data_IF_481616253316
#
_entry.id   IF_481616253316
#
_cell.length_a   1.000
_cell.length_b   1.000
_cell.length_c   1.000
_cell.angle_alpha   90.00
_cell.angle_beta   90.00
_cell.angle_gamma   90.00
#
_symmetry.space_group_name_H-M   'P 1'
#
loop_
_entity.id
_entity.type
_entity.pdbx_description
1 polymer ?
#
# COMPACT_ATOMS: atom_id res chain seq x y z
N UNK A 1 16.43 -22.03 -10.44
CA UNK A 1 15.35 -22.76 -10.87
C UNK A 1 14.03 -22.48 -10.09
N UNK A 2 13.08 -21.25 -10.31
CA UNK A 2 11.97 -20.84 -9.63
C UNK A 2 10.68 -21.85 -9.48
N UNK A 3 11.01 -22.60 -8.95
CA UNK A 3 9.86 -23.64 -8.41
C UNK A 3 8.58 -23.45 -7.85
N UNK A 4 8.13 -22.03 -7.59
CA UNK A 4 7.38 -21.14 -6.77
C UNK A 4 6.20 -21.21 -7.58
N UNK A 5 6.39 -21.23 -9.07
CA UNK A 5 5.14 -20.97 -10.32
C UNK A 5 4.83 -22.81 -10.42
N UNK A 6 5.54 -23.64 -10.30
CA UNK A 6 5.66 -25.10 -10.44
C UNK A 6 4.87 -26.03 -9.22
N UNK A 7 4.84 -25.18 -8.13
CA UNK A 7 3.92 -26.21 -6.88
C UNK A 7 2.58 -25.40 -7.13
N UNK A 8 1.82 -25.68 -7.36
CA UNK A 8 0.01 -25.16 -7.42
C UNK A 8 -0.67 -26.11 -6.90
N UNK A 9 -0.56 -27.03 -6.28
CA UNK A 9 -1.25 -28.48 -5.78
C UNK A 9 -0.87 -28.46 -4.03
N UNK A 10 -1.96 -28.74 -3.46
CA UNK A 10 -2.20 -29.07 -1.98
C UNK A 10 -1.75 -27.96 -1.00
N UNK A 11 -1.65 -28.29 0.22
CA UNK A 11 -0.84 -27.43 1.28
C UNK A 11 0.09 -26.05 1.04
N UNK A 12 0.77 -26.62 -0.16
CA UNK A 12 1.79 -25.82 -0.55
C UNK A 12 2.01 -24.58 -1.63
N UNK A 13 0.71 -25.31 -2.43
CA UNK A 13 0.36 -24.41 -3.32
C UNK A 13 -0.90 -23.21 -2.80
N UNK A 14 -1.52 -23.78 -1.84
CA UNK A 14 -2.54 -23.01 -0.49
C UNK A 14 -1.76 -21.50 -0.35
N UNK A 15 -0.39 -21.79 0.15
CA UNK A 15 -0.04 -21.24 1.13
C UNK A 15 0.99 -20.51 0.16
N UNK A 16 1.53 -20.55 -0.70
CA UNK A 16 1.83 -19.30 -1.78
C UNK A 16 0.94 -18.94 -2.34
N UNK A 17 -0.34 -19.13 -2.90
CA UNK A 17 -1.19 -18.52 -2.92
C UNK A 17 -1.57 -17.23 -2.44
N UNK A 18 -1.97 -18.07 -0.79
CA UNK A 18 -2.18 -16.76 -0.15
C UNK A 18 -0.99 -15.73 0.44
N UNK A 19 0.07 -16.44 0.45
CA UNK A 19 1.27 -15.22 0.33
C UNK A 19 1.21 -13.84 -0.81
N UNK A 20 1.08 -14.56 -1.76
CA UNK A 20 0.99 -13.69 -3.08
C UNK A 20 -0.26 -13.21 -3.30
N UNK A 21 -1.17 -13.31 -3.00
CA UNK A 21 -2.60 -13.11 -3.44
C UNK A 21 -3.50 -11.91 -1.93
N UNK A 22 -3.12 -12.48 -1.05
CA UNK A 22 -3.43 -11.97 0.13
C UNK A 22 -2.56 -10.90 0.62
N UNK A 23 -1.60 -12.12 1.33
CA UNK A 23 -0.59 -11.45 2.32
C UNK A 23 0.31 -10.18 2.37
N UNK A 24 0.88 -10.51 1.07
CA UNK A 24 1.84 -9.22 0.43
C UNK A 24 0.91 -7.88 -0.02
N UNK A 25 -0.41 -7.84 -1.35
CA UNK A 25 -1.38 -7.40 -1.30
C UNK A 25 -1.62 -6.31 0.44
N UNK A 26 -1.83 -6.86 1.33
CA UNK A 26 -2.45 -6.65 2.60
C UNK A 26 -1.21 -5.64 3.32
N UNK A 27 -0.26 -6.32 3.41
CA UNK A 27 0.72 -5.54 3.88
C UNK A 27 0.89 -4.20 2.91
N UNK A 28 0.92 -4.05 1.98
CA UNK A 28 1.63 -3.23 0.99
C UNK A 28 0.07 -2.17 1.24
N UNK A 29 -0.97 -2.66 1.58
CA UNK A 29 -2.18 -1.12 1.10
C UNK A 29 -2.42 -1.02 2.89
N UNK A 30 -1.45 -1.53 3.86
CA UNK A 30 -2.09 -0.98 4.94
C UNK A 30 -0.35 -0.01 4.90
N UNK A 31 0.42 -0.69 4.91
CA UNK A 31 2.29 0.27 4.56
C UNK A 31 1.54 1.37 3.82
N UNK A 32 0.64 1.45 2.99
CA UNK A 32 0.06 2.86 2.05
C UNK A 32 -0.47 3.59 2.94
N UNK A 33 -1.23 3.30 3.49
CA UNK A 33 -1.71 3.65 4.41
C UNK A 33 -1.32 4.52 5.55
N UNK A 34 0.09 3.88 6.40
CA UNK A 34 0.99 4.12 7.09
C UNK A 34 1.39 5.74 6.70
N UNK A 35 2.31 5.12 5.39
CA UNK A 35 3.06 6.29 4.58
C UNK A 35 2.17 7.59 4.46
N UNK A 36 0.67 7.46 3.90
CA UNK A 36 -0.48 8.65 3.25
C UNK A 36 -0.53 9.29 5.20
N UNK A 37 -0.67 8.33 5.68
CA UNK A 37 -1.17 9.37 7.58
C UNK A 37 0.01 9.70 7.75
N UNK A 38 1.39 9.15 7.78
CA UNK A 38 2.77 10.43 8.02
C UNK A 38 2.67 10.74 7.33
N UNK A 39 2.88 11.32 5.96
CA UNK A 39 2.87 12.99 5.35
C UNK A 39 1.79 13.43 5.55
N UNK A 40 0.57 13.26 5.55
CA UNK A 40 -0.32 14.45 5.88
C UNK A 40 -0.54 14.66 7.46
N UNK A 41 -0.04 13.89 8.45
CA UNK A 41 -0.12 15.04 9.59
C UNK A 41 1.33 15.88 9.30
N UNK A 42 2.48 14.96 8.78
CA UNK A 42 3.70 16.22 9.13
C UNK A 42 3.83 17.29 8.36
N UNK A 43 3.24 17.07 7.12
CA UNK A 43 2.76 18.40 6.15
C UNK A 43 2.17 18.94 6.94
N UNK A 44 0.71 19.10 7.75
CA UNK A 44 -0.05 19.60 8.41
C UNK A 44 0.76 20.30 10.02
N UNK A 45 1.53 19.72 10.31
CA UNK A 45 1.93 19.58 11.49
C UNK A 45 3.19 20.68 11.44
N UNK A 46 3.79 20.61 10.44
CA UNK A 46 5.03 21.18 9.73
C UNK A 46 4.72 22.55 9.86
N UNK A 47 3.31 22.88 9.13
CA UNK A 47 2.27 24.68 8.77
C UNK A 47 2.08 25.13 9.67
N UNK A 48 2.42 24.41 11.02
CA UNK A 48 2.19 24.71 12.36
C UNK A 48 3.38 25.66 13.16
N UNK A 49 2.81 25.82 14.47
CA UNK A 49 3.89 26.50 15.41
C UNK A 49 3.41 26.12 16.94
N UNK A 50 4.60 25.16 17.56
CA UNK A 50 4.58 24.97 18.78
C UNK A 50 4.36 25.97 19.68
N UNK A 51 4.31 24.86 20.87
CA UNK A 51 4.14 26.09 21.95
C UNK A 51 4.79 27.00 22.31
N UNK A 52 6.31 26.66 22.05
CA UNK A 52 7.81 27.62 22.30
C UNK A 52 7.76 28.40 21.16
N UNK A 53 7.29 28.86 20.15
CA UNK A 53 7.40 29.25 19.07
C UNK A 53 7.49 28.41 18.14
N UNK A 54 8.53 27.82 17.93
CA UNK A 54 9.17 26.99 16.93
C UNK A 54 8.07 26.64 15.50
N UNK A 55 8.66 26.75 14.84
CA UNK A 55 7.63 25.89 13.10
C UNK A 55 7.89 23.71 13.67
N UNK A 56 6.47 23.57 13.39
CA UNK A 56 6.19 21.83 13.40
C UNK A 56 7.61 20.97 13.16
N UNK A 57 7.79 19.87 13.26
CA UNK A 57 8.87 19.34 12.58
C UNK A 57 7.76 17.94 11.90
N UNK A 58 8.15 16.38 11.60
CA UNK A 58 7.95 15.76 11.84
C UNK A 58 7.41 15.01 12.90
N UNK A 59 5.83 14.64 12.63
CA UNK A 59 5.23 13.76 14.07
C UNK A 59 5.12 12.44 13.91
N UNK A 60 5.30 12.01 12.76
CA UNK A 60 5.79 10.52 12.15
C UNK A 60 6.42 10.05 11.57
N UNK A 61 7.66 9.14 12.10
CA UNK A 61 8.17 8.24 11.19
C UNK A 61 7.68 7.58 10.15
N UNK A 62 7.94 6.47 9.13
CA UNK A 62 7.87 5.64 8.67
C UNK A 62 9.07 5.14 8.46
N UNK A 63 9.28 3.74 8.28
CA UNK A 63 10.45 2.79 7.61
C UNK A 63 10.33 2.56 5.91
N UNK A 64 11.84 2.80 5.84
CA UNK A 64 12.74 3.09 4.23
C UNK A 64 11.63 2.09 3.14
N UNK A 65 11.45 2.31 1.65
CA UNK A 65 11.79 1.88 0.93
C UNK A 65 12.68 0.31 0.99
N UNK A 66 12.01 -0.77 0.68
CA UNK A 66 12.77 -1.81 0.46
C UNK A 66 13.11 -2.43 -0.44
N UNK A 67 14.73 -2.25 -1.05
CA UNK A 67 15.60 -2.86 -2.15
C UNK A 67 16.14 -4.23 -1.99
N UNK A 68 15.50 -5.23 -2.96
CA UNK A 68 16.78 -6.09 -2.78
C UNK A 68 17.48 -6.56 -3.83
N UNK A 69 18.31 -6.79 -4.43
CA UNK A 69 18.96 -6.95 -5.84
C UNK A 69 18.92 -8.73 -5.82
N UNK A 70 18.50 -8.91 -7.23
CA UNK A 70 18.66 -10.29 -6.97
C UNK A 70 19.72 -11.20 -7.03
N UNK A 71 19.50 -12.42 -6.77
CA UNK A 71 21.38 -12.77 -6.53
C UNK A 71 21.86 -13.62 -7.61
N UNK A 72 21.20 -13.55 -8.43
CA UNK A 72 21.65 -13.67 -9.85
C UNK A 72 22.18 -12.93 -10.74
N UNK A 73 22.37 -11.14 -10.18
CA UNK A 73 22.81 -10.15 -10.85
C UNK A 73 24.33 -10.73 -11.11
N UNK A 74 24.55 -9.92 -11.93
CA UNK A 74 26.36 -10.05 -11.98
C UNK A 74 27.17 -9.12 -12.30
N UNK A 75 26.33 -7.56 -12.03
CA UNK A 75 27.09 -6.72 -11.71
C UNK A 75 27.24 -6.14 -10.04
N UNK A 76 27.93 -4.45 -9.96
CA UNK A 76 27.96 -4.22 -8.16
C UNK A 76 27.03 -3.59 -8.24
N UNK A 77 25.83 -3.03 -9.27
CA UNK A 77 25.27 -2.32 -9.37
C UNK A 77 24.20 -2.16 -8.11
N UNK A 78 22.99 -0.90 -7.34
CA UNK A 78 22.21 -0.76 -6.42
C UNK A 78 20.99 0.18 -6.78
N UNK A 79 20.31 0.11 -6.57
CA UNK A 79 18.95 1.00 -6.48
C UNK A 79 19.10 1.81 -4.90
N UNK A 80 18.88 3.21 -4.99
CA UNK A 80 18.69 3.72 -3.53
C UNK A 80 17.17 4.70 -4.44
N UNK A 81 16.53 4.01 -3.32
CA UNK A 81 14.71 4.72 -3.79
C UNK A 81 14.03 4.80 -2.42
N UNK A 82 14.16 6.04 -3.02
CA UNK A 82 13.13 6.73 -1.93
C UNK A 82 11.72 7.46 -2.77
N UNK A 83 10.63 7.08 -1.22
CA UNK A 83 9.23 7.63 -1.88
C UNK A 83 8.62 9.37 -1.93
N UNK A 84 8.80 9.85 -3.02
CA UNK A 84 9.06 11.82 -3.24
C UNK A 84 7.88 12.07 -2.25
N UNK A 85 8.28 13.09 -1.05
CA UNK A 85 7.47 13.81 -0.52
C UNK A 85 5.92 14.12 -1.09
N UNK A 86 4.70 14.33 -0.59
CA UNK A 86 3.45 14.82 -0.97
C UNK A 86 2.98 13.96 -2.15
N UNK A 87 3.23 12.64 -2.53
CA UNK A 87 3.43 11.80 -3.38
C UNK A 87 2.59 10.62 -2.99
N UNK A 88 2.25 10.47 -1.47
CA UNK A 88 1.59 8.87 -1.26
C UNK A 88 -0.02 9.00 -2.08
N UNK A 89 -0.48 9.74 -2.46
CA UNK A 89 -1.49 9.44 -3.53
C UNK A 89 -1.10 8.92 -4.95
N UNK A 90 0.00 9.16 -5.42
CA UNK A 90 0.80 8.02 -6.38
C UNK A 90 0.91 6.38 -5.85
N UNK A 91 1.36 5.81 -4.79
CA UNK A 91 1.54 4.86 -3.96
C UNK A 91 0.56 3.80 -4.41
N UNK A 92 0.60 3.06 -5.05
CA UNK A 92 0.29 1.69 -5.24
C UNK A 92 0.32 0.92 -4.14
N UNK A 93 -0.59 -0.74 -4.33
CA UNK A 93 -0.18 -1.72 -3.25
C UNK A 93 0.17 -2.64 -3.87
N UNK A 94 1.44 -2.41 -4.80
CA UNK A 94 2.09 -3.86 -5.52
C UNK A 94 3.63 -3.28 -5.22
N UNK A 95 4.12 -4.49 -5.59
CA UNK A 95 5.91 -4.73 -5.09
C UNK A 95 6.36 -4.45 -6.79
N UNK A 96 7.47 -4.22 -7.29
CA UNK A 96 7.85 -3.91 -8.34
C UNK A 96 9.26 -4.82 -8.57
N UNK A 97 9.57 -5.33 -9.72
CA UNK A 97 11.09 -5.66 -10.52
C UNK A 97 11.40 -4.65 -11.31
N UNK A 98 12.69 -4.10 -11.18
CA UNK A 98 13.29 -3.16 -12.25
C UNK A 98 13.98 -3.80 -12.60
N UNK A 99 14.34 -3.86 -14.02
CA UNK A 99 15.10 -5.10 -14.82
C UNK A 99 16.22 -4.10 -15.84
N UNK A 100 17.45 -4.21 -16.07
CA UNK A 100 18.28 -3.52 -16.88
C UNK A 100 18.08 -4.24 -17.77
N UNK A 101 17.71 -3.58 -19.33
CA UNK A 101 17.33 -4.36 -20.55
C UNK A 101 18.22 -3.88 -21.44
N UNK A 102 18.72 -4.23 -23.07
CA UNK A 102 19.21 -3.47 -23.67
C UNK A 102 18.50 -2.65 -24.55
N UNK A 103 17.30 -2.34 -24.32
CA UNK A 103 16.50 -0.85 -24.67
C UNK A 103 16.44 -0.08 -23.20
N UNK A 104 17.27 -0.20 -21.87
CA UNK A 104 17.20 0.43 -20.98
C UNK A 104 16.92 -0.14 -19.60
N UNK A 105 16.67 0.68 -18.75
CA UNK A 105 15.48 0.36 -17.54
C UNK A 105 14.32 -0.16 -17.63
N UNK A 106 13.49 -1.62 -17.20
CA UNK A 106 12.37 -1.32 -17.05
C UNK A 106 11.66 -1.73 -15.88
N UNK A 107 10.96 -1.10 -15.58
CA UNK A 107 9.81 -1.26 -14.05
C UNK A 107 8.68 -1.75 -14.56
N UNK A 108 8.81 -3.13 -13.64
CA UNK A 108 7.32 -3.96 -13.93
C UNK A 108 6.90 -4.03 -12.63
N UNK A 109 5.18 -4.19 -12.01
CA UNK A 109 4.76 -5.07 -10.96
C UNK A 109 4.67 -6.15 -11.01
N UNK A 110 5.08 -7.00 -9.69
CA UNK A 110 5.08 -8.06 -9.48
C UNK A 110 3.92 -8.99 -9.72
N UNK A 111 2.98 -8.00 -8.96
CA UNK A 111 1.60 -8.34 -9.49
C UNK A 111 0.41 -9.27 -10.39
N UNK A 112 1.13 -7.95 -11.41
CA UNK A 112 0.29 -8.35 -12.81
C UNK A 112 1.49 -8.69 -14.03
N UNK A 113 2.93 -8.47 -13.81
CA UNK A 113 3.51 -8.14 -15.22
C UNK A 113 3.59 -6.92 -15.42
N UNK A 114 3.21 -5.93 -15.52
CA UNK A 114 2.55 -4.81 -16.41
C UNK A 114 3.82 -3.88 -16.01
N UNK A 115 3.99 -3.41 -17.19
CA UNK A 115 5.20 -2.50 -16.92
C UNK A 115 4.25 -1.05 -16.79
N UNK A 116 5.33 -0.21 -16.20
CA UNK A 116 5.42 0.98 -15.14
C UNK A 116 5.74 2.09 -16.05
N UNK A 117 5.40 3.16 -16.59
CA UNK A 117 6.10 4.23 -17.11
C UNK A 117 6.93 4.86 -16.14
N UNK A 118 8.14 4.70 -16.59
CA UNK A 118 9.08 6.08 -15.52
C UNK A 118 9.41 7.37 -16.53
N UNK A 119 9.85 8.25 -16.05
CA UNK A 119 10.68 9.40 -16.34
C UNK A 119 11.72 9.35 -15.91
N UNK A 120 13.11 10.63 -16.54
CA UNK A 120 13.71 10.30 -16.30
C UNK A 120 15.03 9.46 -16.26
N UNK A 121 16.37 9.48 -16.20
CA UNK A 121 17.48 8.95 -16.88
C UNK A 121 18.17 7.99 -15.52
N UNK A 122 17.65 7.93 -14.49
CA UNK A 122 18.79 7.31 -13.46
C UNK A 122 19.44 7.58 -12.42
N UNK A 123 19.92 8.72 -12.96
CA UNK A 123 20.84 9.40 -12.15
C UNK A 123 20.43 10.67 -11.07
N UNK A 124 21.39 10.32 -9.73
CA UNK A 124 21.27 11.59 -8.94
C UNK A 124 20.60 13.30 -9.17
N UNK A 125 21.27 12.96 -10.34
CA UNK A 125 20.15 14.56 -10.52
C UNK A 125 19.18 14.74 -11.47
N UNK A 126 19.18 13.45 -11.93
CA UNK A 126 17.99 12.86 -12.80
C UNK A 126 17.32 11.74 -12.60
N UNK A 127 16.64 11.31 -10.75
CA UNK A 127 16.29 10.26 -10.61
C UNK A 127 14.78 9.70 -11.74
N UNK A 128 14.93 8.14 -11.82
CA UNK A 128 13.75 7.95 -12.71
C UNK A 128 12.48 8.08 -11.31
N UNK A 129 11.75 8.51 -11.71
CA UNK A 129 10.07 9.03 -11.32
C UNK A 129 9.09 7.99 -11.73
N UNK A 130 8.72 7.06 -10.75
CA UNK A 130 7.05 6.26 -10.95
C UNK A 130 6.67 6.10 -9.77
N UNK A 131 5.51 6.20 -10.16
CA UNK A 131 4.19 5.60 -8.75
C UNK A 131 4.44 6.56 -7.67
N UNK A 132 4.97 7.70 -7.29
CA UNK A 132 5.19 8.17 -6.28
C UNK A 132 6.80 8.06 -5.69
N UNK A 133 7.53 7.05 -6.56
CA UNK A 133 8.86 6.87 -6.04
C UNK A 133 10.08 7.41 -6.69
N UNK A 134 11.17 8.04 -6.40
CA UNK A 134 12.29 8.83 -7.15
C UNK A 134 13.07 7.16 -6.78
N UNK A 135 14.22 6.61 -7.94
CA UNK A 135 15.10 5.84 -8.14
C UNK A 135 16.18 6.34 -8.83
N UNK A 136 17.23 6.41 -7.96
CA UNK A 136 18.64 6.39 -8.61
C UNK A 136 19.74 4.68 -8.79
N UNK A 137 20.01 4.79 -9.72
CA UNK A 137 20.75 4.03 -10.10
C UNK A 137 22.23 4.10 -9.75
N UNK A 138 23.36 3.49 -9.00
CA UNK A 138 24.34 3.17 -8.89
C UNK A 138 24.97 2.42 -9.12
N UNK A 139 26.46 2.36 -9.40
CA UNK A 139 27.34 1.02 -9.74
C UNK A 139 27.01 0.42 -11.45
N UNK A 140 27.81 -0.48 -11.80
CA UNK A 140 27.68 -0.96 -12.85
C UNK A 140 26.47 -2.44 -12.77
N UNK A 141 25.34 -2.10 -13.59
CA UNK A 141 24.49 -3.01 -13.66
C UNK A 141 24.30 -3.57 -15.38
N UNK A 142 24.91 -4.85 -15.52
CA UNK A 142 24.75 -5.28 -16.62
C UNK A 142 23.29 -5.47 -17.18
N UNK A 143 22.89 -5.84 -18.80
CA UNK A 143 21.81 -6.26 -19.23
C UNK A 143 21.49 -7.50 -18.86
N UNK A 144 20.47 -7.50 -17.94
CA UNK A 144 20.08 -8.88 -17.37
C UNK A 144 19.66 -8.34 -15.55
N UNK A 145 20.51 -7.56 -14.93
CA UNK A 145 20.58 -7.78 -13.92
C UNK A 145 18.98 -7.26 -13.37
N UNK A 146 18.73 -7.38 -11.91
CA UNK A 146 17.14 -6.93 -11.51
C UNK A 146 17.03 -6.55 -10.01
N UNK A 147 16.23 -5.77 -9.74
CA UNK A 147 16.22 -5.84 -8.25
C UNK A 147 14.60 -4.69 -8.12
N UNK A 148 14.00 -6.59 -6.73
CA UNK A 148 12.99 -5.82 -6.04
C UNK A 148 12.84 -5.07 -5.47
N UNK A 149 11.64 -4.37 -5.80
CA UNK A 149 11.36 -2.55 -5.06
C UNK A 149 10.13 -2.66 -4.47
N UNK A 150 10.03 -2.77 -2.83
CA UNK A 150 8.88 -3.02 -2.03
C UNK A 150 8.45 -1.68 -1.49
N UNK A 151 8.03 -0.88 -2.21
CA UNK A 151 8.03 0.90 -1.49
C UNK A 151 7.43 0.84 0.05
N UNK A 152 6.18 -0.26 0.35
CA UNK A 152 5.27 0.34 1.25
C UNK A 152 5.52 -0.86 2.17
N UNK A 153 6.09 -1.89 1.65
CA UNK A 153 6.43 -3.32 2.85
C UNK A 153 7.26 -2.70 4.49
N UNK A 154 8.18 -2.16 4.51
CA UNK A 154 8.96 -1.78 5.27
C UNK A 154 8.57 -0.04 6.14
N UNK A 155 7.14 0.44 5.54
CA UNK A 155 6.88 1.68 6.32
C UNK A 155 6.60 1.25 7.49
N UNK A 156 5.60 0.15 8.18
CA UNK A 156 4.77 -0.60 9.03
C UNK A 156 5.83 -0.62 9.94
N UNK A 157 7.04 -1.42 9.76
CA UNK A 157 8.50 -1.99 10.59
C UNK A 157 9.15 -0.44 10.98
N UNK A 158 9.05 0.96 10.63
CA UNK A 158 9.63 1.75 11.04
C UNK A 158 8.45 2.61 11.48
N UNK A 159 7.19 2.64 11.60
CA UNK A 159 6.83 3.23 12.50
C UNK A 159 6.83 4.02 13.60
N UNK A 160 6.93 5.08 13.64
CA UNK A 160 7.40 5.70 15.19
C UNK A 160 6.79 7.33 15.35
N UNK A 161 5.96 7.33 16.81
CA UNK A 161 5.93 8.56 17.33
C UNK A 161 7.05 9.39 17.18
N UNK A 162 7.52 10.77 16.43
CA UNK A 162 8.72 11.63 17.16
C UNK A 162 8.42 12.34 18.20
N UNK A 163 7.27 13.03 18.22
CA UNK A 163 7.04 14.03 18.98
C UNK A 163 6.50 13.39 20.51
N UNK A 164 6.83 13.67 21.76
CA UNK A 164 7.38 13.37 22.78
C UNK A 164 6.97 13.78 24.07
N UNK A 165 6.68 14.92 23.60
CA UNK A 165 6.42 16.17 24.49
C UNK A 165 5.16 17.30 23.97
N UNK A 166 4.13 17.59 24.63
CA UNK A 166 3.17 17.95 24.34
C UNK A 166 3.02 19.21 23.66
N UNK A 167 4.37 20.16 24.36
CA UNK A 167 4.85 21.41 23.80
C UNK A 167 5.18 21.81 22.67
N UNK A 168 5.83 20.25 22.10
CA UNK A 168 6.42 20.12 20.39
C UNK A 168 5.26 20.09 19.55
N UNK A 169 3.79 19.96 19.87
CA UNK A 169 2.54 19.60 19.05
C UNK A 169 2.24 21.25 18.65
N UNK A 170 2.85 21.53 17.12
CA UNK A 170 2.32 22.60 16.62
C UNK A 170 0.84 22.83 16.15
N UNK A 171 -0.19 23.05 16.94
CA UNK A 171 -1.23 23.59 17.18
C UNK A 171 -1.65 24.81 16.65
N UNK A 172 -0.71 26.11 16.74
CA UNK A 172 -1.29 27.14 16.22
C UNK A 172 -0.90 27.54 14.90
N UNK A 173 -1.14 28.14 14.18
CA UNK A 173 -1.14 28.85 12.72
C UNK A 173 0.58 29.57 13.10
N UNK A 174 1.58 30.14 11.96
CA UNK A 174 2.56 30.60 12.69
C UNK A 174 2.66 32.10 12.44
N UNK A 175 0.93 32.42 11.23
CA UNK A 175 0.82 34.09 10.85
C UNK A 175 -0.56 34.04 11.30
N UNK A 176 -0.49 35.49 11.38
CA UNK A 176 -1.79 36.54 11.63
C UNK A 176 -2.08 37.11 10.50
N UNK A 177 -3.10 36.77 9.83
CA UNK A 177 -3.67 37.70 8.95
C UNK A 177 -4.24 39.12 9.70
N UNK A 178 -4.46 40.60 9.39
CA UNK A 178 -5.23 41.79 10.43
C UNK A 178 -5.74 42.87 8.82
N UNK A 179 -6.68 43.08 9.70
CA UNK A 179 -7.41 44.59 8.44
C UNK A 179 -6.54 45.54 9.68
N UNK A 180 -6.10 46.91 9.02
CA UNK A 180 -5.74 47.97 9.13
C UNK A 180 -6.93 48.64 9.97
N UNK A 181 -6.57 49.09 11.04
CA UNK A 181 -7.82 49.84 11.97
C UNK A 181 -8.47 51.10 10.92
N UNK A 182 -7.47 51.65 10.29
CA UNK A 182 -7.69 52.94 9.40
C UNK A 182 -8.38 52.78 8.46
N UNK A 183 -8.91 51.32 8.35
CA UNK A 183 -9.40 51.22 6.45
C UNK A 183 -10.93 51.70 6.59
N UNK A 184 -11.14 52.49 5.43
CA UNK A 184 -12.72 53.08 4.87
C UNK A 184 -13.20 51.92 4.32
N UNK A 185 -12.54 51.05 3.41
CA UNK A 185 -13.44 50.44 2.35
C UNK A 185 -14.07 49.03 3.25
N UNK A 186 -14.23 48.48 2.43
CA UNK A 186 -15.51 46.99 3.23
C UNK A 186 -14.30 45.62 2.90
N UNK A 187 -13.15 46.03 2.92
CA UNK A 187 -12.31 44.82 2.53
C UNK A 187 -11.96 43.86 3.84
N UNK A 188 -12.75 42.16 3.93
CA UNK A 188 -11.91 41.35 4.72
C UNK A 188 -10.54 40.83 4.33
N UNK A 189 -10.06 40.49 5.22
CA UNK A 189 -8.88 39.62 4.85
C UNK A 189 -9.08 38.05 5.41
N UNK A 190 -8.86 37.10 4.76
CA UNK A 190 -8.89 35.37 5.49
C UNK A 190 -7.82 35.61 6.41
N UNK A 191 -7.98 34.64 7.40
CA UNK A 191 -6.77 33.97 8.54
C UNK A 191 -5.54 34.35 7.94
N UNK A 192 -5.59 33.58 6.47
CA UNK A 192 -4.33 33.20 5.81
C UNK A 192 -3.75 31.32 6.15
N UNK A 193 -3.26 31.17 4.67
CA UNK A 193 -2.62 29.27 5.12
C UNK A 193 -1.28 29.59 4.85
N UNK A 194 -0.54 28.40 5.71
CA UNK A 194 0.86 28.09 5.34
C UNK A 194 0.75 27.31 4.03
N UNK A 195 1.35 27.87 3.07
CA UNK A 195 1.56 26.94 1.45
C UNK A 195 3.00 26.41 1.10
N UNK A 196 4.25 27.12 1.76
CA UNK A 196 5.71 26.12 2.02
C UNK A 196 5.84 27.09 3.07
N UNK A 197 6.26 25.80 4.33
CA UNK A 197 6.63 25.96 5.92
C UNK A 197 8.22 26.30 5.71
N UNK A 198 9.01 25.71 4.78
CA UNK A 198 10.39 26.12 4.80
C UNK A 198 11.03 27.17 4.19
N UNK A 199 10.19 28.27 3.48
CA UNK A 199 10.30 29.51 3.29
C UNK A 199 11.06 30.78 4.34
N UNK A 200 11.95 30.81 4.10
CA UNK A 200 12.15 31.54 5.52
C UNK A 200 11.98 32.98 6.25
N UNK A 201 11.42 33.44 4.81
CA UNK A 201 10.71 34.74 5.44
C UNK A 201 8.89 34.20 5.29
N UNK A 202 8.63 33.24 5.86
CA UNK A 202 7.17 32.92 6.37
C UNK A 202 6.81 33.69 7.59
N UNK A 203 7.67 34.49 8.54
CA UNK A 203 6.83 35.10 9.32
C UNK A 203 7.42 36.55 9.43
N UNK A 204 8.14 36.65 8.54
CA UNK A 204 8.70 38.26 8.18
C UNK A 204 7.69 39.01 8.13
N UNK A 205 6.83 40.84 8.39
CA UNK A 205 6.08 41.03 8.55
C UNK A 205 5.64 41.67 7.28
N UNK A 206 4.37 41.28 6.95
CA UNK A 206 4.16 41.78 5.46
C UNK A 206 2.77 42.81 5.87
N UNK A 207 2.78 43.51 4.76
CA UNK A 207 1.60 44.87 4.66
C UNK A 207 1.53 45.01 2.98
N UNK A 208 0.17 44.70 2.72
CA UNK A 208 -0.64 44.73 1.44
C UNK A 208 -1.48 46.26 1.27
N UNK A 209 -0.80 47.37 0.54
CA UNK A 209 -1.93 48.28 1.02
C UNK A 209 -1.97 48.42 -0.56
N UNK A 210 -3.27 49.00 -0.34
CA UNK A 210 -4.27 49.51 -1.55
C UNK A 210 -4.01 51.01 -2.18
N UNK A 211 -3.62 50.90 -3.33
CA UNK A 211 -3.46 52.01 -4.03
C UNK A 211 -4.37 52.48 -4.66
N UNK A 212 -5.35 51.63 -5.14
CA UNK A 212 -6.91 51.55 -5.80
C UNK A 212 -7.46 50.73 -5.61
N UNK A 213 -9.19 51.03 -5.54
CA UNK A 213 -10.21 49.65 -5.70
C UNK A 213 -9.81 48.83 -6.30
N UNK A 214 -8.99 48.65 -7.23
CA UNK A 214 -8.62 47.06 -8.16
C UNK A 214 -7.00 46.95 -7.86
N UNK A 215 -6.01 47.91 -7.25
CA UNK A 215 -4.80 47.86 -7.45
C UNK A 215 -4.21 47.52 -6.42
N UNK A 216 -3.35 47.04 -5.68
CA UNK A 216 -2.30 47.49 -4.61
C UNK A 216 -0.71 46.86 -4.27
N UNK A 217 -0.16 47.22 -3.74
CA UNK A 217 1.42 47.74 -3.61
C UNK A 217 1.54 46.23 -2.15
N UNK A 218 2.61 45.76 -2.28
CA UNK A 218 3.05 44.88 -0.83
C UNK A 218 4.67 45.28 -0.92
N UNK A 219 5.02 45.54 1.31
CA UNK A 219 5.99 46.63 1.70
C UNK A 219 6.90 47.71 1.12
N UNK A 220 5.32 48.40 0.16
CA UNK A 220 5.99 49.91 -0.50
C UNK A 220 6.70 49.53 -1.54
N UNK A 221 6.65 48.17 -2.10
CA UNK A 221 7.61 48.09 -3.50
C UNK A 221 6.72 48.60 -4.01
N UNK A 222 7.20 49.43 -5.44
CA UNK A 222 6.56 50.32 -6.27
C UNK A 222 5.72 48.98 -7.62
N UNK A 223 6.36 47.54 -7.27
CA UNK A 223 5.43 46.73 -8.28
C UNK A 223 3.94 46.32 -7.88
N UNK A 224 3.14 47.42 -9.32
CA UNK A 224 1.66 47.35 -8.86
C UNK A 224 1.09 45.51 -8.95
N UNK A 225 0.29 45.25 -8.22
CA UNK A 225 -0.73 43.97 -8.32
C UNK A 225 -1.68 44.26 -8.64
N UNK A 226 -2.48 43.70 -9.66
CA UNK A 226 -4.08 43.65 -10.03
C UNK A 226 -5.01 42.76 -8.75
N UNK A 227 -5.52 43.67 -8.10
CA UNK A 227 -6.61 43.22 -6.99
C UNK A 227 -8.15 42.56 -7.68
N UNK A 228 -8.30 41.71 -7.62
CA UNK A 228 -9.52 40.35 -7.87
C UNK A 228 -9.91 40.09 -6.44
N UNK A 229 -11.31 40.62 -5.74
CA UNK A 229 -12.02 40.21 -4.73
C UNK A 229 -11.48 38.62 -4.79
N UNK A 230 -10.91 37.64 -3.64
CA UNK A 230 -11.14 36.45 -3.17
C UNK A 230 -9.89 35.89 -4.26
N UNK A 231 -9.05 36.30 -4.97
CA UNK A 231 -8.06 36.00 -5.44
C UNK A 231 -7.01 35.73 -4.99
N UNK A 232 -6.51 34.45 -5.07
CA UNK A 232 -5.37 34.35 -4.18
C UNK A 232 -4.04 35.47 -4.23
N UNK A 233 -3.34 35.48 -2.98
CA UNK A 233 -2.44 36.52 -2.97
C UNK A 233 -0.96 35.61 -2.28
N UNK A 234 -0.03 35.16 -2.94
CA UNK A 234 0.63 34.70 -2.53
C UNK A 234 1.87 35.30 -2.03
N UNK A 235 2.51 35.17 -0.69
CA UNK A 235 3.89 36.07 -0.40
C UNK A 235 4.54 35.21 0.99
N UNK A 236 6.13 35.18 0.31
CA UNK A 236 6.62 34.37 1.57
C UNK A 236 5.99 33.29 2.27
N UNK A 237 5.78 32.24 1.36
CA UNK A 237 5.54 31.03 1.48
C UNK A 237 4.07 30.86 2.55
N UNK A 238 3.18 31.67 2.47
CA UNK A 238 1.78 31.79 3.00
C UNK A 238 0.54 32.31 1.65
N UNK A 239 -0.08 32.14 1.85
CA UNK A 239 -1.64 32.66 1.11
C UNK A 239 -2.88 33.14 2.02
N UNK A 240 -3.22 34.34 1.34
CA UNK A 240 -4.04 35.00 1.98
C UNK A 240 -4.87 35.46 0.80
N UNK A 241 -6.38 35.45 1.03
CA UNK A 241 -7.40 36.10 0.46
C UNK A 241 -8.40 37.46 0.90
N UNK A 242 -8.22 38.54 -0.51
CA UNK A 242 -8.89 39.77 0.34
C UNK A 242 -10.11 40.12 -0.53
N UNK A 243 -10.95 40.28 0.42
CA UNK A 243 -12.62 39.93 -0.65
C UNK A 243 -13.16 41.55 0.35
N UNK A 244 -14.27 41.42 -0.69
CA UNK A 244 -15.13 42.96 -0.62
C UNK A 244 -14.71 44.06 -1.74
N UNK A 245 -14.28 45.25 -1.33
CA UNK A 245 -14.15 46.31 -1.55
C UNK A 245 -12.80 47.06 -0.76
N UNK A 246 -11.61 47.10 -0.80
CA UNK A 246 -10.93 48.28 -0.51
C UNK A 246 -10.80 49.60 -0.90
N UNK A 247 -10.65 50.54 -0.39
CA UNK A 247 -10.55 51.57 -0.53
C UNK A 247 -9.11 52.09 -0.57
N UNK A 248 -8.64 52.99 -1.78
CA UNK A 248 -7.47 53.63 -1.97
C UNK A 248 -6.93 53.86 -0.34
N UNK A 249 -5.49 53.51 0.20
CA UNK A 249 -5.06 53.70 1.79
C UNK A 249 -5.50 52.81 2.54
N UNK A 250 -6.52 51.75 2.48
CA UNK A 250 -6.51 50.58 2.95
C UNK A 250 -5.18 49.89 3.22
N UNK A 251 -4.87 49.04 4.22
CA UNK A 251 -3.94 48.19 4.16
C UNK A 251 -4.41 46.84 4.92
N UNK A 252 -3.42 45.75 4.81
CA UNK A 252 -3.70 44.73 5.52
C UNK A 252 -2.22 44.16 5.92
N UNK A 253 -2.15 43.41 7.29
CA UNK A 253 -1.14 42.70 7.49
C UNK A 253 -1.16 41.72 7.50
N UNK A 254 -0.05 40.65 7.98
CA UNK A 254 0.40 39.71 8.03
C UNK A 254 1.44 39.22 8.83
N UNK A 255 1.39 38.93 9.81
CA UNK A 255 2.59 39.39 10.89
C UNK A 255 2.91 38.11 11.66
N UNK A 256 3.44 38.01 12.53
CA UNK A 256 4.12 36.33 13.76
C UNK A 256 2.86 36.29 13.89
N UNK A 257 2.53 35.25 14.67
CA UNK A 257 1.74 35.13 15.25
C UNK A 257 2.25 34.47 17.00
N UNK A 258 3.88 34.96 17.09
CA UNK A 258 4.24 34.61 18.48
C UNK A 258 3.44 34.99 19.43
N UNK A 259 2.40 35.39 19.41
CA UNK A 259 1.75 36.40 20.66
C UNK A 259 0.47 35.86 20.56
N UNK A 260 0.14 34.78 19.70
CA UNK A 260 -1.16 33.72 19.53
C UNK A 260 -1.44 32.89 20.29
N UNK A 261 -1.02 32.91 21.91
CA UNK A 261 -1.34 31.49 22.76
C UNK A 261 -2.49 31.45 22.59
N UNK A 262 -3.59 30.15 22.81
CA UNK A 262 -4.44 29.44 22.42
C UNK A 262 -5.22 29.34 21.19
N UNK A 263 -4.01 30.05 19.77
CA UNK A 263 -4.91 29.71 18.80
C UNK A 263 -4.69 28.06 18.38
N UNK A 264 -5.62 27.86 17.84
CA UNK A 264 -5.76 25.86 17.50
C UNK A 264 -5.85 25.72 16.22
N UNK A 265 -5.76 26.71 15.06
CA UNK A 265 -6.05 26.96 13.79
C UNK A 265 -5.10 25.49 12.69
N UNK A 266 -4.32 25.28 13.42
CA UNK A 266 -3.33 24.23 12.70
C UNK A 266 -3.91 22.94 13.25
N UNK A 267 -4.22 23.03 14.56
CA UNK A 267 -5.14 21.76 15.55
C UNK A 267 -6.23 21.05 14.31
N UNK A 268 -6.94 22.42 14.28
CA UNK A 268 -8.07 22.09 13.50
C UNK A 268 -7.75 21.99 11.96
N UNK A 269 -6.66 21.91 11.39
CA UNK A 269 -6.05 21.62 9.98
C UNK A 269 -5.93 19.82 9.79
N UNK A 270 -5.50 19.69 11.31
CA UNK A 270 -4.57 17.96 11.59
C UNK A 270 -6.07 17.35 11.68
N UNK A 271 -7.26 17.72 12.43
CA UNK A 271 -8.22 17.20 12.61
C UNK A 271 -8.52 16.73 11.30
N UNK A 272 -9.00 17.90 10.30
CA UNK A 272 -9.61 17.35 8.80
C UNK A 272 -8.53 16.90 8.11
N UNK A 273 -7.29 16.92 8.26
CA UNK A 273 -6.35 15.74 7.26
C UNK A 273 -6.79 14.27 7.25
N UNK A 274 -7.30 14.08 8.28
CA UNK A 274 -7.80 12.42 8.15
C UNK A 274 -9.11 12.50 7.25
N UNK A 275 -9.78 13.16 7.22
CA UNK A 275 -11.32 13.48 6.12
C UNK A 275 -10.63 13.52 4.81
N UNK A 276 -9.22 14.07 4.24
CA UNK A 276 -8.87 14.53 3.14
C UNK A 276 -8.62 13.43 2.54
N UNK A 277 -8.97 13.36 0.86
CA UNK A 277 -8.71 12.11 -0.16
C UNK A 277 -6.88 12.04 -0.03
N UNK A 278 -6.52 11.41 0.06
CA UNK A 278 -4.98 11.22 0.19
C UNK A 278 -4.24 10.18 -0.54
N UNK A 279 -5.28 8.85 -0.69
CA UNK A 279 -4.61 7.75 -1.62
C UNK A 279 -5.61 7.73 -2.62
N UNK A 280 -4.62 6.66 -3.49
CA UNK A 280 -5.58 6.53 -4.81
C UNK A 280 -5.75 7.57 -5.54
N UNK A 281 -4.49 8.39 -5.97
CA UNK A 281 -4.66 9.73 -6.98
C UNK A 281 -5.48 10.29 -6.17
N UNK A 282 -5.56 10.75 -4.83
CA UNK A 282 -6.31 11.71 -3.71
C UNK A 282 -7.47 11.72 -4.21
N UNK A 283 -8.09 10.41 -4.03
CA UNK A 283 -9.68 10.24 -4.50
C UNK A 283 -10.48 9.40 -3.27
N UNK A 284 -9.36 8.95 -2.73
CA UNK A 284 -10.18 8.50 -1.30
C UNK A 284 -9.02 9.08 -0.03
N UNK A 285 -10.32 8.87 1.10
CA UNK A 285 -9.56 9.23 2.33
C UNK A 285 -9.32 7.89 3.30
N UNK A 286 -8.06 8.22 4.45
CA UNK A 286 -7.68 7.26 4.89
C UNK A 286 -8.72 6.27 5.51
N UNK A 287 -9.71 6.56 5.78
CA UNK A 287 -10.80 6.12 6.42
C UNK A 287 -11.32 5.31 5.54
N UNK A 288 -11.61 5.74 3.75
CA UNK A 288 -12.05 5.47 3.28
C UNK A 288 -11.39 4.07 2.99
N UNK A 289 -9.64 4.21 2.63
CA UNK A 289 -8.65 3.39 2.39
C UNK A 289 -8.78 2.01 3.21
N UNK A 290 -9.00 2.75 4.80
CA UNK A 290 -9.57 1.37 5.72
C UNK A 290 -10.63 0.27 5.56
N UNK A 291 -11.49 1.17 4.84
CA UNK A 291 -12.75 0.14 4.47
C UNK A 291 -12.14 -0.28 3.68
N UNK A 292 -11.82 0.13 2.50
CA UNK A 292 -11.48 -0.57 1.27
C UNK A 292 -10.94 -2.25 1.34
N UNK A 293 -9.66 -2.02 2.28
CA UNK A 293 -8.91 -2.48 3.10
C UNK A 293 -9.75 -3.79 3.58
N UNK A 294 -9.97 -3.57 4.66
CA UNK A 294 -11.20 -4.65 5.41
C UNK A 294 -12.16 -5.00 4.37
N UNK A 295 -12.58 -4.75 3.66
CA UNK A 295 -13.63 -5.38 2.64
C UNK A 295 -12.92 -6.26 1.68
N UNK A 296 -11.83 -5.81 1.50
CA UNK A 296 -11.36 -6.78 0.42
C UNK A 296 -11.16 -7.98 0.82
N UNK A 297 -10.46 -8.06 1.82
CA UNK A 297 -10.04 -8.86 2.89
C UNK A 297 -11.18 -10.12 3.19
N UNK A 298 -12.11 -9.15 3.34
CA UNK A 298 -13.82 -9.89 3.72
C UNK A 298 -14.05 -10.78 2.56
N UNK A 299 -14.33 -9.91 1.53
CA UNK A 299 -14.89 -10.62 -0.44
C UNK A 299 -13.84 -11.61 -0.53
N UNK A 300 -12.51 -11.83 -0.55
CA UNK A 300 -11.65 -12.79 -0.69
C UNK A 300 -11.69 -13.64 0.37
N UNK A 301 -11.68 -13.68 1.64
CA UNK A 301 -12.03 -14.67 2.32
C UNK A 301 -13.22 -15.76 2.33
N UNK A 302 -14.46 -14.89 1.70
CA UNK A 302 -15.40 -15.15 1.63
C UNK A 302 -15.33 -16.33 0.59
N UNK A 303 -14.99 -16.04 -0.45
CA UNK A 303 -14.76 -16.79 -1.93
C UNK A 303 -13.55 -17.99 -1.59
N UNK A 304 -12.98 -17.72 -1.00
CA UNK A 304 -12.05 -19.16 -0.95
C UNK A 304 -13.22 -19.64 0.06
N UNK A 305 -13.32 -19.27 1.23
CA UNK A 305 -14.68 -20.25 1.70
C UNK A 305 -15.59 -21.31 0.88
N UNK A 306 -16.13 -20.63 0.26
CA UNK A 306 -17.13 -21.03 -0.56
C UNK A 306 -16.39 -21.94 -1.64
N UNK A 307 -14.93 -21.54 -2.29
CA UNK A 307 -14.34 -22.41 -2.98
C UNK A 307 -14.22 -23.84 -2.48
N UNK A 308 -13.26 -23.63 -1.19
CA UNK A 308 -12.86 -24.97 -0.03
C UNK A 308 -14.58 -25.92 0.21
N UNK A 309 -15.36 -24.87 0.53
CA UNK A 309 -16.29 -25.94 0.19
C UNK A 309 -17.03 -26.78 -0.79
N UNK A 310 -17.16 -26.13 -1.69
CA UNK A 310 -17.33 -26.92 -3.10
C UNK A 310 -16.27 -28.16 -3.40
N UNK A 311 -15.17 -27.62 -3.25
CA UNK A 311 -13.95 -28.49 -3.26
C UNK A 311 -14.13 -29.62 -2.02
N UNK A 312 -14.70 -30.00 -0.79
CA UNK A 312 -14.75 -30.75 0.07
C UNK A 312 -16.20 -31.41 -0.34
N UNK A 313 -16.99 -31.32 -1.34
CA UNK A 313 -18.06 -31.87 -1.51
C UNK A 313 -17.32 -32.18 -2.88
N UNK A 314 -16.76 -32.61 -3.38
CA UNK A 314 -16.49 -33.14 -4.64
C UNK A 314 -15.24 -33.84 -4.13
N UNK A 315 -14.45 -33.81 -3.25
CA UNK A 315 -13.72 -34.22 -2.55
C UNK A 315 -14.07 -35.79 -1.66
N UNK A 316 -15.52 -35.52 -0.73
CA UNK A 316 -16.46 -36.52 -0.58
C UNK A 316 -16.99 -37.58 -1.43
N UNK A 317 -17.70 -36.92 -2.81
CA UNK A 317 -18.47 -37.73 -3.41
C UNK A 317 -17.29 -38.62 -4.54
N UNK A 318 -15.98 -38.00 -4.23
CA UNK A 318 -14.79 -38.69 -4.88
C UNK A 318 -14.36 -40.04 -4.06
N UNK A 319 -14.32 -39.56 -2.79
CA UNK A 319 -14.00 -40.78 -1.92
C UNK A 319 -14.84 -41.76 -1.58
N UNK A 320 -16.19 -41.14 -1.54
CA UNK A 320 -17.11 -42.44 -1.73
C UNK A 320 -17.43 -43.41 -3.13
N UNK A 321 -16.68 -42.46 -3.88
CA UNK A 321 -16.78 -43.44 -5.29
C UNK A 321 -15.98 -44.35 -5.53
N UNK A 322 -14.43 -44.34 -5.07
CA UNK A 322 -13.36 -45.12 -4.65
C UNK A 322 -13.63 -46.38 -3.92
N UNK A 323 -14.16 -45.45 -2.56
CA UNK A 323 -15.13 -46.75 -1.81
C UNK A 323 -16.20 -47.44 -2.17
N UNK A 324 -16.77 -47.47 -3.43
CA UNK A 324 -17.61 -48.08 -4.20
C UNK A 324 -16.89 -49.53 -5.00
N UNK A 325 -15.60 -48.65 -5.54
CA UNK A 325 -15.31 -49.76 -6.64
C UNK A 325 -14.10 -50.56 -5.57
N UNK A 326 -13.53 -50.04 -4.57
CA UNK A 326 -12.42 -50.72 -3.55
C UNK A 326 -13.29 -51.51 -2.25
N UNK A 327 -14.29 -51.27 -2.41
CA UNK A 327 -14.89 -52.10 -1.45
C UNK A 327 -15.13 -53.44 -1.56
N UNK A 328 -14.79 -54.19 -1.27
CA UNK A 328 -14.87 -55.92 -0.95
C UNK A 328 -16.09 -56.37 -1.25
N UNK A 329 -17.12 -56.53 -2.37
CA UNK A 329 -18.33 -57.17 -2.76
C UNK A 329 -18.39 -57.88 -1.59
N UNK A 330 -19.08 -58.36 -0.45
CA UNK A 330 -19.23 -59.21 0.00
C UNK A 330 -20.11 -60.40 -0.37
N UNK A 331 -20.86 -59.87 -1.06
CA UNK A 331 -21.62 -60.91 -1.71
C UNK A 331 -21.09 -61.38 -3.26
N UNK A 332 -20.12 -60.79 -3.48
CA UNK A 332 -19.10 -61.69 -4.90
C UNK A 332 -17.93 -62.26 -3.96
N UNK A 333 -17.82 -62.12 -2.89
CA UNK A 333 -16.69 -62.87 -2.17
C UNK A 333 -17.41 -64.52 -1.83
N UNK A 334 -18.62 -63.75 -1.30
CA UNK A 334 -19.57 -64.91 -0.47
C UNK A 334 -19.49 -65.94 -1.56
N UNK A 335 -19.97 -65.58 -2.97
CA UNK A 335 -20.64 -66.31 -4.24
C UNK A 335 -19.08 -67.27 -4.96
N UNK A 336 -17.85 -66.38 -5.06
CA UNK A 336 -16.67 -67.34 -4.92
C UNK A 336 -16.28 -67.84 -3.38
N UNK A 337 -16.37 -67.89 -2.65
CA UNK A 337 -16.43 -69.03 -1.39
C UNK A 337 -17.29 -69.79 -1.37
N UNK A 338 -18.37 -69.93 -1.71
CA UNK A 338 -19.59 -71.37 -1.97
C UNK A 338 -19.06 -71.90 -3.31
N UNK A 339 -18.03 -70.99 -4.28
CA UNK A 339 -17.41 -72.01 -5.83
C UNK A 339 -16.37 -72.62 -5.46
N UNK A 340 -15.28 -72.01 -4.17
CA UNK A 340 -14.62 -72.49 -3.83
C UNK A 340 -14.53 -73.70 -2.90
N UNK A 341 -15.66 -73.49 -1.63
CA UNK A 341 -16.11 -74.41 -1.13
C UNK A 341 -16.73 -75.87 -2.02
N UNK A 342 -17.73 -75.38 -3.14
CA UNK A 342 -17.83 -77.09 -3.86
C UNK A 342 -17.36 -77.48 -4.80
N UNK A 343 -15.88 -76.92 -4.81
CA UNK A 343 -15.09 -77.29 -5.78
C UNK A 343 -13.98 -77.94 -4.95
N UNK A 344 -13.91 -77.96 -3.70
CA UNK A 344 -13.02 -78.23 -2.42
C UNK A 344 -13.75 -79.84 -2.56
N UNK A 345 -15.06 -79.44 -2.55
CA UNK A 345 -15.69 -81.01 -2.36
C UNK A 345 -15.97 -82.20 -3.00
N UNK A 346 -15.78 -81.28 -4.32
CA UNK A 346 -16.22 -81.83 -5.36
C UNK A 346 -14.60 -82.83 -5.64
N UNK A 347 -13.50 -82.02 -5.55
CA UNK A 347 -12.10 -82.59 -5.28
C UNK A 347 -11.90 -83.57 -4.37
N UNK A 348 -12.94 -83.46 -2.97
CA UNK A 348 -12.61 -84.31 -1.97
C UNK A 348 -13.49 -85.76 -2.14
N UNK A 349 -14.42 -85.84 -2.87
CA UNK A 349 -15.09 -86.58 -3.65
C UNK A 349 -14.20 -87.45 -4.59
N UNK A 350 -13.69 -86.54 -5.56
CA UNK A 350 -12.80 -87.36 -6.40
C UNK A 350 -11.47 -88.01 -6.05
N UNK A 351 -10.71 -87.78 -4.69
CA UNK A 351 -10.24 -88.30 -4.24
C UNK A 351 -10.75 -89.51 -3.69
N UNK A 352 -12.14 -89.48 -2.36
CA UNK A 352 -12.04 -90.67 -1.99
C UNK A 352 -12.84 -91.36 -2.91
N UNK A 353 -13.13 -91.22 -4.04
CA UNK A 353 -13.76 -92.38 -5.01
C UNK A 353 -12.25 -92.97 -5.88
N UNK A 354 -11.19 -92.34 -5.69
CA UNK A 354 -9.62 -92.65 -6.20
C UNK A 354 -8.92 -93.30 -5.56
N UNK A 355 -9.31 -93.47 -4.04
CA UNK A 355 -8.66 -94.54 -3.09
C UNK A 355 -9.93 -95.79 -2.94
N UNK A 356 -10.95 -95.66 -2.95
CA UNK A 356 -12.09 -96.62 -3.65
C UNK A 356 -11.65 -97.20 -4.47
N UNK A 357 -11.32 -96.88 -5.45
CA UNK A 357 -10.75 -97.36 -7.14
C UNK A 357 -9.50 -98.31 -6.24
N UNK A 358 -8.44 -97.43 -6.16
CA UNK A 358 -7.01 -97.98 -5.48
C UNK A 358 -7.07 -98.83 -4.27
N UNK A 359 -7.92 -99.19 -3.45
CA UNK A 359 -8.37 -100.19 -2.01
C UNK A 359 -8.37 -100.92 -3.04
N UNK A 360 -9.83 -101.53 -4.20
CA UNK A 360 -10.05 -102.35 -4.77
C UNK A 360 -9.37 -103.41 -5.54
N UNK A 361 -8.44 -102.32 -6.40
CA UNK A 361 -7.43 -102.78 -7.11
C UNK A 361 -6.75 -103.46 -6.31
N UNK A 362 -5.68 -102.82 -4.98
CA UNK A 362 -4.98 -103.38 -3.91
C UNK A 362 -5.83 -105.04 -3.81
N UNK A 363 -7.25 -104.73 -3.11
CA UNK A 363 -7.88 -106.51 -2.97
C UNK A 363 -7.80 -107.57 -3.76
N UNK A 364 -8.17 -106.77 -5.26
CA UNK A 364 -8.17 -107.77 -6.65
C UNK A 364 -6.81 -108.27 -6.85
N UNK A 365 -5.86 -108.02 -6.19
CA UNK A 365 -4.83 -108.04 -6.45
C UNK A 365 -4.05 -109.43 -5.26
N UNK A 366 -4.74 -109.43 -3.98
CA UNK A 366 -4.68 -110.11 -3.42
C UNK A 366 -5.33 -111.28 -3.01
N UNK A 367 -5.93 -111.53 -4.34
CA UNK A 367 -6.26 -113.16 -4.17
C UNK A 367 -5.61 -113.71 -5.15
#
# INVERSE_FOLDING_TARGET
MDVTASVSGGALGGLLEFRSQMLDPARNALGRIGVALSEAVNAQHGAGMTLTGALGGDFFAVGDVQVRAHASNAGTGSLSVQRIDGSAGALTTADYVMTHTAGGWVLQRTDTGATVPMTGSGTAADPFVADGLSIVVDGAAPVGDSFQIRPTAGALAGLDMLITSPEDIAAAAPIVAAAGSGNTGTGAISPGEVIDPANPALRDPVTITFISATQYTIDGDPTVHTYTPGADIDVNGWRVQISGAPDPGDSFTVLDNSSGAGDNRNALKLADVLNQPLVNGGTTSLNGAVGQFVGDIGVRTNQVQVSRDAQEVVYDESVEALQSISGVNLDEEAANLVRYQQAYMAAAQMIRVADTLFQSVLEATRG
#
